data_IF_803514962193
#
_entry.id   IF_803514962193
#
_cell.length_a   1.000
_cell.length_b   1.000
_cell.length_c   1.000
_cell.angle_alpha   90.00
_cell.angle_beta   90.00
_cell.angle_gamma   90.00
#
_symmetry.space_group_name_H-M   'P 1'
#
loop_
_entity.id
_entity.type
_entity.pdbx_description
1 polymer ?
#
# COMPACT_ATOMS: atom_id res chain seq x y z
N UNK A 1 5.04 -16.08 -6.34
CA UNK A 1 4.68 -14.29 -6.75
C UNK A 1 5.61 -13.89 -4.81
N UNK A 2 6.72 -13.09 -5.92
CA UNK A 2 7.55 -12.76 -4.46
C UNK A 2 7.28 -11.22 -4.52
N UNK A 3 7.40 -10.81 -3.15
CA UNK A 3 7.01 -9.49 -2.53
C UNK A 3 8.44 -8.35 -3.15
N UNK A 4 8.07 -7.91 -4.46
CA UNK A 4 8.83 -6.74 -4.52
C UNK A 4 9.32 -5.78 -3.47
N UNK A 5 10.24 -5.84 -2.48
CA UNK A 5 11.12 -5.25 -1.49
C UNK A 5 11.97 -4.15 -1.99
N UNK A 6 11.67 -2.76 -1.38
CA UNK A 6 12.93 -1.94 -2.00
C UNK A 6 13.89 -2.53 -1.00
N UNK A 7 15.37 -2.45 -1.52
CA UNK A 7 16.23 -2.66 -0.46
C UNK A 7 17.00 -1.30 -0.44
N UNK A 8 16.66 -0.55 -0.83
CA UNK A 8 17.22 0.73 -1.16
C UNK A 8 17.47 1.74 0.08
N UNK A 9 18.74 2.05 0.72
CA UNK A 9 18.67 3.11 2.08
C UNK A 9 18.95 2.56 3.11
N UNK A 10 18.90 3.77 4.38
CA UNK A 10 19.49 3.36 5.59
C UNK A 10 18.90 2.53 6.32
N UNK A 11 18.17 1.69 6.52
CA UNK A 11 17.35 -0.06 6.38
C UNK A 11 18.60 -1.06 6.35
N UNK A 12 20.09 -1.09 6.04
CA UNK A 12 20.44 -2.31 6.05
C UNK A 12 20.66 -2.29 7.68
N UNK A 13 19.60 -2.71 8.52
CA UNK A 13 19.26 -3.15 9.88
C UNK A 13 18.94 -4.56 9.42
N UNK A 14 19.96 -5.54 9.89
CA UNK A 14 19.89 -7.51 9.90
C UNK A 14 18.15 -7.76 10.83
N UNK A 15 17.54 -6.86 11.79
CA UNK A 15 16.01 -7.05 11.56
C UNK A 15 15.35 -6.72 10.50
N UNK A 16 15.21 -5.44 9.74
CA UNK A 16 14.33 -5.20 9.20
C UNK A 16 14.42 -5.70 7.98
N UNK A 17 15.63 -6.61 7.41
CA UNK A 17 15.70 -7.78 6.34
C UNK A 17 15.00 -9.11 7.31
N UNK A 18 15.18 -9.72 8.34
CA UNK A 18 14.30 -10.54 8.70
C UNK A 18 13.15 -10.25 8.52
N UNK A 19 12.42 -9.15 8.67
CA UNK A 19 11.06 -8.93 8.38
C UNK A 19 10.79 -8.82 7.47
N UNK A 20 11.32 -8.19 6.14
CA UNK A 20 10.96 -8.74 5.53
C UNK A 20 11.29 -9.92 4.44
N UNK A 21 12.15 -10.53 4.78
CA UNK A 21 12.13 -11.89 4.54
C UNK A 21 11.08 -12.60 4.97
N UNK A 22 10.02 -12.48 6.49
CA UNK A 22 9.26 -13.07 6.43
C UNK A 22 7.78 -12.60 6.21
N UNK A 23 7.56 -11.41 5.78
CA UNK A 23 6.76 -11.06 5.10
C UNK A 23 5.79 -12.16 4.33
N UNK A 24 4.71 -12.07 4.14
CA UNK A 24 3.43 -12.73 2.80
C UNK A 24 3.32 -12.05 1.51
N UNK A 25 3.08 -12.33 0.53
CA UNK A 25 2.69 -10.94 -0.30
C UNK A 25 1.17 -11.70 0.23
N UNK A 26 0.51 -9.95 0.57
CA UNK A 26 -1.13 -10.33 0.96
C UNK A 26 -1.92 -11.08 -0.27
N UNK A 27 -2.84 -11.68 0.01
CA UNK A 27 -3.74 -12.40 -0.55
C UNK A 27 -4.82 -11.89 -1.52
N UNK A 28 -4.35 -10.82 -2.24
CA UNK A 28 -5.46 -10.14 -2.72
C UNK A 28 -5.55 -10.69 -4.37
N UNK A 29 -6.65 -10.27 -5.31
CA UNK A 29 -6.87 -10.37 -6.67
C UNK A 29 -6.38 -8.71 -7.17
N UNK A 30 -5.45 -9.45 -7.66
CA UNK A 30 -4.41 -8.39 -8.33
C UNK A 30 -4.91 -7.66 -9.50
N UNK A 31 -5.81 -6.63 -9.44
CA UNK A 31 -6.00 -5.55 -10.91
C UNK A 31 -4.70 -4.82 -11.17
N UNK A 32 -4.33 -4.93 -12.08
CA UNK A 32 -3.36 -3.32 -12.61
C UNK A 32 -3.51 -1.99 -12.23
N UNK A 33 -3.28 -1.65 -10.73
CA UNK A 33 -3.40 -0.42 -10.29
C UNK A 33 -2.74 0.80 -10.82
N UNK A 34 -3.46 1.33 -11.86
CA UNK A 34 -2.70 2.83 -12.90
C UNK A 34 -1.95 3.12 -11.00
N UNK A 35 -0.95 3.52 -11.29
CA UNK A 35 -0.46 4.57 -10.47
C UNK A 35 0.26 5.64 -10.71
N UNK A 36 -0.85 6.27 -11.63
CA UNK A 36 -0.20 7.93 -12.14
C UNK A 36 -1.64 8.67 -11.60
N UNK A 37 -1.82 10.00 -10.69
CA UNK A 37 -2.87 10.84 -10.08
C UNK A 37 -2.90 11.74 -11.05
N UNK A 38 -4.29 12.04 -11.62
CA UNK A 38 -4.51 12.70 -12.13
C UNK A 38 -5.73 13.82 -11.97
N UNK A 39 -6.90 13.30 -11.36
CA UNK A 39 -8.06 13.93 -11.06
C UNK A 39 -8.64 14.05 -9.61
N UNK A 40 -8.16 12.28 -8.79
CA UNK A 40 -8.34 12.46 -7.51
C UNK A 40 -7.32 12.29 -6.75
N UNK A 41 -6.81 13.27 -5.96
CA UNK A 41 -5.32 13.72 -5.39
C UNK A 41 -5.59 12.94 -3.99
N UNK A 42 -6.75 12.45 -3.47
CA UNK A 42 -7.16 11.05 -2.34
C UNK A 42 -7.18 9.51 -3.30
N UNK A 43 -6.81 8.94 -4.18
CA UNK A 43 -7.21 8.09 -4.98
C UNK A 43 -7.20 7.01 -3.43
N UNK A 44 -8.77 5.91 -3.36
CA UNK A 44 -8.71 5.14 -2.68
C UNK A 44 -8.06 3.88 -3.23
N UNK A 45 -7.97 3.11 -2.16
CA UNK A 45 -6.87 1.99 -2.68
C UNK A 45 -7.99 0.62 -2.00
N UNK A 46 -8.44 0.11 -3.14
CA UNK A 46 -9.73 -1.16 -2.86
C UNK A 46 -8.96 -2.29 -3.03
N UNK A 47 -9.13 -3.13 -2.06
CA UNK A 47 -8.29 -4.68 -1.98
C UNK A 47 -9.14 -6.07 -1.93
N UNK A 48 -9.30 -6.67 -2.85
CA UNK A 48 -10.36 -7.73 -2.74
C UNK A 48 -9.42 -8.89 -2.61
N UNK A 49 -9.71 -9.58 -1.77
CA UNK A 49 -9.38 -10.80 -1.30
C UNK A 49 -9.17 -12.15 -1.80
N UNK A 50 -8.25 -12.81 -1.93
CA UNK A 50 -9.20 -14.37 -2.79
C UNK A 50 -9.69 -15.06 -1.72
N UNK A 51 -9.92 -14.87 -0.18
CA UNK A 51 -10.64 -15.78 0.48
C UNK A 51 -11.02 -14.71 1.51
N UNK A 52 -12.25 -15.53 1.88
CA UNK A 52 -13.14 -14.53 3.34
C UNK A 52 -12.27 -15.44 4.79
N UNK A 53 -11.71 -16.06 4.59
CA UNK A 53 -10.97 -16.58 5.23
C UNK A 53 -10.78 -15.57 6.22
N UNK A 54 -9.99 -14.46 6.24
CA UNK A 54 -8.84 -13.33 6.76
C UNK A 54 -9.82 -12.52 7.33
N UNK A 55 -9.54 -12.63 9.21
CA UNK A 55 -9.53 -11.65 9.93
C UNK A 55 -9.72 -10.48 9.24
N UNK A 56 -10.05 -9.44 8.81
CA UNK A 56 -9.70 -8.60 8.16
C UNK A 56 -10.15 -6.96 8.79
N UNK A 57 -10.56 -7.24 9.72
CA UNK A 57 -10.81 -6.02 11.26
C UNK A 57 -9.25 -5.86 11.35
N UNK A 58 -8.05 -7.20 11.44
CA UNK A 58 -6.61 -6.38 11.76
C UNK A 58 -5.91 -5.57 10.88
N UNK A 59 -6.46 -5.71 9.59
CA UNK A 59 -5.87 -5.03 8.69
C UNK A 59 -5.90 -3.78 8.81
N UNK A 60 -4.66 -3.34 8.29
CA UNK A 60 -3.73 -1.72 8.48
C UNK A 60 -3.68 -1.02 7.21
N UNK A 61 -4.00 0.08 7.14
CA UNK A 61 -3.34 0.70 5.72
C UNK A 61 -2.35 1.90 6.11
N UNK A 62 -1.56 1.99 5.67
CA UNK A 62 -0.55 3.64 5.89
C UNK A 62 -0.61 4.33 4.43
N UNK A 63 -1.08 5.71 4.41
CA UNK A 63 -0.62 6.75 3.12
C UNK A 63 -0.15 8.23 3.66
N UNK A 64 -1.14 8.95 3.04
CA UNK A 64 -0.64 10.68 3.27
C UNK A 64 -1.50 10.81 4.22
N UNK A 65 -1.09 11.43 5.20
CA UNK A 65 -1.61 11.59 7.04
C UNK A 65 -1.50 10.49 7.67
N UNK A 66 -0.64 9.38 7.36
CA UNK A 66 -0.71 8.28 7.93
C UNK A 66 -1.62 6.92 8.36
N UNK A 67 -2.63 6.70 9.00
CA UNK A 67 -3.36 5.37 9.02
C UNK A 67 -4.22 5.94 8.52
N UNK A 68 -4.39 5.05 7.28
CA UNK A 68 -6.04 5.23 6.79
C UNK A 68 -7.21 4.43 7.07
N UNK A 69 -8.39 4.93 6.40
CA UNK A 69 -9.58 5.02 6.74
C UNK A 69 -9.89 3.72 5.89
N UNK A 70 -10.75 2.11 6.71
CA UNK A 70 -11.00 1.49 5.65
C UNK A 70 -12.52 1.32 5.88
N UNK A 71 -13.25 0.78 4.85
CA UNK A 71 -14.54 0.30 5.24
C UNK A 71 -14.63 -0.72 4.31
N UNK A 72 -15.52 -2.02 4.58
CA UNK A 72 -15.66 -3.20 4.46
C UNK A 72 -16.87 -2.75 3.47
N UNK A 73 -16.12 -3.24 1.38
CA UNK A 73 -17.51 -3.14 1.03
C UNK A 73 -18.03 -4.21 0.50
N UNK A 74 -17.84 -5.29 1.15
CA UNK A 74 -18.20 -6.74 0.80
C UNK A 74 -17.40 -7.55 2.07
N UNK A 75 -17.50 -9.01 1.61
CA UNK A 75 -17.21 -9.93 2.23
C UNK A 75 -15.74 -10.23 2.07
N UNK A 76 -15.00 -9.82 1.35
CA UNK A 76 -13.70 -10.06 0.75
C UNK A 76 -13.04 -8.79 0.10
N UNK A 77 -13.70 -7.69 0.07
CA UNK A 77 -13.45 -6.38 -0.13
C UNK A 77 -12.97 -5.13 0.78
N UNK A 78 -12.32 -4.69 0.55
CA UNK A 78 -11.68 -3.52 1.44
C UNK A 78 -11.42 -2.43 1.01
N UNK A 79 -12.11 -0.89 1.01
CA UNK A 79 -11.55 0.16 0.58
C UNK A 79 -10.71 0.87 1.62
N UNK A 80 -9.97 1.92 1.44
CA UNK A 80 -8.88 2.09 1.94
C UNK A 80 -9.07 3.66 1.81
N UNK A 81 -8.92 4.77 2.01
CA UNK A 81 -9.19 5.73 2.12
C UNK A 81 -7.56 6.63 2.60
N UNK A 82 -7.30 7.72 1.87
CA UNK A 82 -5.85 7.95 2.56
C UNK A 82 -6.24 9.09 3.52
N UNK A 83 -6.22 9.99 4.36
CA UNK A 83 -5.85 10.89 4.97
C UNK A 83 -5.68 12.28 4.78
N UNK A 84 -4.99 12.00 3.92
CA UNK A 84 -4.06 13.48 3.44
C UNK A 84 -4.07 13.04 1.53
N UNK A 85 -4.15 13.94 0.98
CA UNK A 85 -3.64 14.28 -0.45
C UNK A 85 -2.45 13.73 -0.88
N UNK A 86 -2.02 12.90 -2.31
CA UNK A 86 -1.15 12.36 -2.11
C UNK A 86 -0.11 13.61 -2.98
N UNK A 87 0.89 13.70 -2.08
CA UNK A 87 1.67 14.58 -2.53
C UNK A 87 2.56 14.30 -4.35
N UNK A 88 2.81 16.03 -4.71
CA UNK A 88 3.57 15.59 -5.90
C UNK A 88 4.79 14.96 -5.55
N UNK A 89 4.96 13.68 -6.55
CA UNK A 89 6.20 13.24 -6.73
C UNK A 89 6.07 11.88 -6.26
N UNK A 90 6.03 10.75 -5.31
CA UNK A 90 6.00 9.56 -5.20
C UNK A 90 5.52 8.87 -4.04
N UNK A 91 4.42 8.75 -3.67
CA UNK A 91 4.41 8.10 -2.15
C UNK A 91 4.09 6.72 -2.41
N UNK A 92 3.74 5.88 -1.56
CA UNK A 92 3.04 4.50 -1.34
C UNK A 92 2.13 4.36 0.28
N UNK A 93 1.46 3.52 -0.46
CA UNK A 93 0.38 3.18 0.30
C UNK A 93 1.04 1.41 0.91
N UNK A 94 1.05 1.70 1.91
CA UNK A 94 1.38 -0.10 2.98
C UNK A 94 0.31 -0.41 3.51
N UNK A 95 -0.13 -1.86 2.69
CA UNK A 95 -1.34 -2.40 3.80
C UNK A 95 -0.63 -3.60 4.85
N UNK A 96 -1.14 -3.77 5.77
CA UNK A 96 -0.25 -5.05 6.59
C UNK A 96 -1.66 -6.19 7.28
N UNK A 97 -0.97 -7.34 7.18
CA UNK A 97 -2.55 -8.11 8.18
C UNK A 97 -1.53 -8.74 8.75
N UNK A 98 -1.56 -9.21 10.32
CA UNK A 98 -1.11 -10.14 10.70
C UNK A 98 -1.62 -11.80 10.59
N UNK A 99 -0.47 -12.44 10.52
CA UNK A 99 -0.49 -14.01 10.64
C UNK A 99 0.01 -14.84 11.06
N UNK A 100 -0.09 -15.08 12.57
CA UNK A 100 0.68 -15.27 13.47
C UNK A 100 1.55 -14.36 13.91
N UNK A 101 3.35 -15.66 13.64
CA UNK A 101 4.51 -14.35 14.46
C UNK A 101 4.76 -13.58 12.61
N UNK A 102 4.12 -13.34 11.79
CA UNK A 102 4.58 -13.09 10.30
C UNK A 102 3.32 -12.17 10.09
N UNK A 103 3.41 -11.36 9.15
CA UNK A 103 2.64 -10.16 8.32
C UNK A 103 2.53 -10.51 6.69
N UNK A 104 1.22 -10.43 6.43
CA UNK A 104 1.26 -9.95 5.16
C UNK A 104 1.20 -8.37 4.64
N UNK A 105 1.85 -8.34 3.28
CA UNK A 105 2.52 -7.46 3.16
C UNK A 105 1.76 -7.43 1.52
N UNK A 106 1.79 -5.54 1.32
CA UNK A 106 1.07 -4.91 0.04
C UNK A 106 1.50 -3.62 0.11
N UNK A 107 1.88 -3.29 -0.93
CA UNK A 107 2.45 -1.78 -1.28
C UNK A 107 1.81 -1.68 -2.67
N UNK A 108 1.02 -0.09 -2.79
CA UNK A 108 1.01 0.45 -4.05
C UNK A 108 1.89 1.73 -4.29
N UNK A 109 1.97 1.95 -5.71
CA UNK A 109 2.95 3.52 -5.47
C UNK A 109 1.91 4.30 -6.05
N UNK A 110 1.68 5.61 -6.07
CA UNK A 110 1.46 6.42 -6.90
C UNK A 110 2.29 7.66 -7.05
N UNK A 111 2.06 8.17 -8.32
CA UNK A 111 2.61 8.94 -8.89
C UNK A 111 2.11 10.57 -9.42
N UNK A 112 2.00 11.34 -8.45
CA UNK A 112 1.50 12.95 -8.95
C UNK A 112 2.76 13.99 -9.45
N UNK A 113 2.40 14.30 -10.52
CA UNK A 113 2.91 15.26 -11.37
C UNK A 113 2.88 16.86 -10.95
N UNK A 114 3.49 17.88 -11.04
CA UNK A 114 3.08 19.12 -10.91
C UNK A 114 2.06 19.29 -11.22
N UNK A 115 1.14 20.38 -11.49
CA UNK A 115 0.05 21.28 -11.45
C UNK A 115 -0.24 21.64 -12.84
N UNK A 116 1.07 22.24 -13.53
CA UNK A 116 1.68 22.29 -14.76
C UNK A 116 1.37 21.03 -15.55
N UNK A 117 1.88 19.77 -15.41
CA UNK A 117 1.74 18.85 -15.89
C UNK A 117 3.27 18.01 -15.73
N UNK A 118 4.06 19.23 -15.66
CA UNK A 118 5.57 18.63 -15.84
C UNK A 118 5.90 17.62 -14.76
N UNK A 119 6.85 16.80 -14.72
CA UNK A 119 7.57 16.08 -13.95
C UNK A 119 8.33 17.01 -12.57
N UNK A 120 8.40 16.17 -11.27
CA UNK A 120 9.35 16.79 -10.33
C UNK A 120 10.30 15.96 -10.54
N UNK A 121 11.99 17.20 -9.94
CA UNK A 121 13.16 16.89 -10.01
C UNK A 121 13.29 15.63 -9.21
N UNK A 122 13.76 14.62 -9.02
CA UNK A 122 14.33 13.12 -8.28
C UNK A 122 15.64 14.13 -7.78
N UNK A 123 15.75 14.22 -6.52
CA UNK A 123 17.48 14.59 -6.51
C UNK A 123 18.48 13.49 -6.64
#
# INVERSE_FOLDING_TARGET
>A
MLPRYPLAGVYVGEAAFRDKLRSLPMPVLHPEVEPMVSDNFKPPLELSFITDTLNLSRLTCYGPGGLMALSETGNTNVLATPAEEVSVGRTRYNCTLPKGNRFYWFSQLWIRKQSDGSWYHEP
#
